data_IF_965409518254
#
_entry.id   IF_965409518254
#
_cell.length_a   1.000
_cell.length_b   1.000
_cell.length_c   1.000
_cell.angle_alpha   90.00
_cell.angle_beta   90.00
_cell.angle_gamma   90.00
#
_symmetry.space_group_name_H-M   'P 1'
#
loop_
_entity.id
_entity.type
_entity.pdbx_description
1 polymer ?
#
# COMPACT_ATOMS: atom_id res chain seq x y z
N UNK A 1 31.93 11.33 -51.44
CA UNK A 1 32.34 11.48 -50.16
C UNK A 1 30.72 11.61 -49.62
N UNK A 2 29.67 11.74 -50.46
CA UNK A 2 28.31 11.37 -49.39
C UNK A 2 28.14 10.18 -48.83
N UNK A 3 28.65 9.09 -49.38
CA UNK A 3 28.49 7.35 -49.18
C UNK A 3 29.13 7.81 -47.20
N UNK A 4 30.66 8.10 -47.07
CA UNK A 4 30.74 7.84 -45.97
C UNK A 4 30.20 8.86 -44.75
N UNK A 5 29.45 10.42 -45.13
CA UNK A 5 28.66 11.09 -43.75
C UNK A 5 28.07 10.13 -43.65
N UNK A 6 26.59 9.48 -44.03
CA UNK A 6 25.78 8.67 -44.14
C UNK A 6 25.64 7.67 -43.31
N UNK A 7 27.45 6.86 -43.25
CA UNK A 7 27.69 5.98 -42.42
C UNK A 7 27.68 6.28 -40.92
N UNK A 8 28.88 7.47 -41.17
CA UNK A 8 28.85 8.06 -39.65
C UNK A 8 27.44 8.90 -39.02
N UNK A 9 26.89 8.78 -39.18
CA UNK A 9 25.25 9.51 -38.91
C UNK A 9 24.67 8.19 -38.57
N UNK A 10 24.81 6.99 -39.44
CA UNK A 10 24.40 5.66 -38.37
C UNK A 10 24.69 5.04 -37.60
N UNK A 11 26.15 5.09 -37.32
CA UNK A 11 26.94 4.61 -36.01
C UNK A 11 26.67 5.30 -34.63
N UNK A 12 26.22 7.18 -35.07
CA UNK A 12 25.82 7.79 -33.70
C UNK A 12 24.51 7.42 -33.42
N UNK A 13 23.23 6.98 -33.98
CA UNK A 13 22.10 6.57 -33.84
C UNK A 13 22.20 5.28 -32.64
N UNK A 14 23.18 4.35 -32.86
CA UNK A 14 23.29 3.13 -32.30
C UNK A 14 24.21 3.26 -30.86
N UNK A 15 24.54 4.80 -30.71
CA UNK A 15 25.00 5.20 -29.14
C UNK A 15 24.55 5.63 -28.21
N UNK A 16 23.18 6.16 -28.85
CA UNK A 16 22.18 6.12 -27.74
C UNK A 16 22.10 5.65 -26.43
N UNK A 17 22.47 6.13 -25.59
CA UNK A 17 21.81 5.19 -24.66
C UNK A 17 20.41 5.05 -24.25
N UNK A 18 20.43 3.32 -23.83
CA UNK A 18 18.47 3.55 -23.96
C UNK A 18 18.59 3.72 -22.73
N UNK A 19 17.87 4.85 -22.59
CA UNK A 19 17.08 5.21 -21.33
C UNK A 19 15.73 4.35 -20.44
N UNK A 20 16.65 4.04 -19.64
CA UNK A 20 15.40 3.18 -19.20
C UNK A 20 14.22 3.38 -18.44
N UNK A 21 13.26 3.96 -19.00
CA UNK A 21 12.14 4.44 -18.53
C UNK A 21 11.72 3.51 -16.75
N UNK A 22 11.95 3.47 -15.81
CA UNK A 22 11.21 3.80 -14.64
C UNK A 22 10.06 3.15 -14.05
N UNK A 23 10.91 1.51 -14.38
CA UNK A 23 9.61 0.81 -13.64
C UNK A 23 10.21 0.80 -11.99
N UNK A 24 11.59 0.61 -12.11
CA UNK A 24 11.66 1.03 -10.26
C UNK A 24 11.14 2.32 -9.55
N UNK A 25 11.27 3.44 -9.95
CA UNK A 25 10.33 4.54 -9.74
C UNK A 25 9.17 4.31 -9.44
N UNK A 26 8.13 3.53 -10.09
CA UNK A 26 6.66 2.84 -9.63
C UNK A 26 6.34 2.20 -8.32
N UNK A 27 7.68 1.52 -8.25
CA UNK A 27 7.31 0.66 -7.16
C UNK A 27 8.08 1.25 -6.02
N UNK A 28 8.92 2.39 -5.92
CA UNK A 28 9.41 2.83 -4.46
C UNK A 28 7.99 3.68 -4.43
N UNK A 29 7.56 4.67 -5.11
CA UNK A 29 6.66 5.10 -4.58
C UNK A 29 5.02 4.47 -4.36
N UNK A 30 5.15 3.17 -4.67
CA UNK A 30 4.04 2.47 -4.37
C UNK A 30 4.26 1.65 -2.71
N UNK A 31 5.97 1.65 -2.47
CA UNK A 31 5.93 1.04 -1.09
C UNK A 31 5.83 2.19 -0.34
N UNK A 32 6.06 3.31 -0.81
CA UNK A 32 6.48 4.38 0.06
C UNK A 32 5.22 4.61 1.22
N UNK A 33 3.93 4.77 -0.26
CA UNK A 33 2.60 5.21 -0.31
C UNK A 33 1.85 3.85 0.96
N UNK A 34 1.96 2.46 0.53
CA UNK A 34 1.82 1.38 1.88
C UNK A 34 2.28 1.97 3.04
N UNK A 35 4.02 1.89 3.25
CA UNK A 35 4.32 2.63 4.57
C UNK A 35 3.28 3.89 5.32
N UNK A 36 2.93 4.65 4.57
CA UNK A 36 2.13 5.83 5.13
C UNK A 36 1.09 5.01 5.71
N UNK A 37 -0.02 4.59 4.59
CA UNK A 37 -0.66 3.88 5.04
C UNK A 37 -0.77 2.82 5.83
N UNK A 38 0.56 2.13 6.48
CA UNK A 38 0.42 1.13 7.66
C UNK A 38 0.92 2.28 8.78
N UNK A 39 1.33 3.21 8.86
CA UNK A 39 1.45 4.27 9.70
C UNK A 39 0.28 4.85 9.96
N UNK A 40 -0.40 4.88 9.83
CA UNK A 40 -1.75 5.69 9.46
C UNK A 40 -2.82 4.95 10.36
N UNK A 41 -2.41 3.56 10.24
CA UNK A 41 -3.21 2.36 11.24
C UNK A 41 -2.91 2.46 12.17
N UNK A 42 -1.44 2.58 12.44
CA UNK A 42 -0.72 2.49 13.87
C UNK A 42 -1.82 3.26 14.59
N UNK A 43 -1.85 4.79 14.18
CA UNK A 43 -1.87 5.94 14.31
C UNK A 43 -3.21 6.09 15.37
N UNK A 44 -4.39 5.90 14.34
CA UNK A 44 -5.78 5.20 14.93
C UNK A 44 -5.86 4.99 16.41
N UNK A 45 -6.31 5.43 16.93
CA UNK A 45 -6.34 5.40 18.61
C UNK A 45 -7.22 3.79 19.36
N UNK A 46 -8.09 3.13 18.38
CA UNK A 46 -8.82 1.98 18.55
C UNK A 46 -7.65 1.27 18.43
N UNK A 47 -6.43 0.76 17.39
CA UNK A 47 -5.39 0.14 17.07
C UNK A 47 -4.42 0.24 18.38
N UNK A 48 -3.87 1.91 18.40
CA UNK A 48 -2.85 2.12 19.29
C UNK A 48 -3.39 1.42 20.87
N UNK A 49 -4.42 1.63 21.48
CA UNK A 49 -4.62 1.11 22.50
C UNK A 49 -5.13 -0.33 22.59
N UNK A 50 -5.06 -1.15 21.16
CA UNK A 50 -4.90 -2.59 21.09
C UNK A 50 -3.79 -3.30 21.50
N UNK A 51 -2.99 -2.58 20.54
CA UNK A 51 -1.47 -2.67 20.55
C UNK A 51 -0.56 -2.53 22.45
N UNK A 52 -0.96 -1.47 22.70
CA UNK A 52 -1.12 -1.08 23.93
C UNK A 52 -1.21 -2.07 25.30
N UNK A 53 -1.94 -2.56 25.16
CA UNK A 53 -3.00 -3.96 25.83
C UNK A 53 -2.05 -5.18 25.23
N UNK A 54 -1.40 -5.17 24.28
CA UNK A 54 -0.79 -6.12 23.81
C UNK A 54 0.86 -5.92 24.60
N UNK A 55 0.97 -4.85 24.82
CA UNK A 55 2.20 -4.31 25.60
C UNK A 55 3.45 -3.36 24.50
N UNK A 56 2.71 -3.31 23.36
CA UNK A 56 3.12 -2.22 22.24
C UNK A 56 3.26 -1.63 21.95
N UNK A 57 3.94 -0.63 22.55
CA UNK A 57 3.31 1.17 22.39
C UNK A 57 3.69 1.62 20.46
N UNK A 58 2.86 2.12 20.39
CA UNK A 58 2.55 2.51 19.07
C UNK A 58 3.85 3.28 18.38
N UNK A 59 4.41 4.08 19.57
CA UNK A 59 5.82 4.70 19.18
C UNK A 59 7.09 3.10 18.33
N UNK A 60 6.76 2.44 19.08
CA UNK A 60 7.66 1.49 18.97
C UNK A 60 7.43 0.49 17.35
N UNK A 61 6.10 0.40 17.26
CA UNK A 61 5.36 0.16 16.23
C UNK A 61 5.98 0.88 15.00
N UNK A 62 5.79 2.12 14.92
CA UNK A 62 6.29 3.26 13.73
C UNK A 62 7.89 3.04 13.38
N UNK A 63 8.64 2.65 14.93
CA UNK A 63 10.19 2.63 14.78
C UNK A 63 10.23 1.49 13.96
N UNK A 64 9.33 0.19 14.17
CA UNK A 64 9.66 -0.92 13.03
C UNK A 64 9.17 -0.70 11.62
N UNK A 65 7.68 -0.02 11.15
CA UNK A 65 7.86 -0.13 10.10
C UNK A 65 8.40 1.25 9.35
N UNK A 66 9.56 1.59 9.97
CA UNK A 66 10.60 2.84 9.63
C UNK A 66 11.50 1.82 9.51
N UNK A 67 12.09 0.73 9.95
CA UNK A 67 13.01 -0.43 9.62
C UNK A 67 12.64 -1.24 8.56
N UNK A 68 11.37 -1.25 8.49
CA UNK A 68 11.45 -2.45 7.74
C UNK A 68 11.87 -2.02 6.05
N UNK A 69 12.14 -3.04 4.92
CA UNK A 69 12.30 -2.72 3.80
C UNK A 69 11.09 -2.71 2.94
N UNK A 70 10.89 -2.16 1.61
CA UNK A 70 9.87 -2.24 0.89
C UNK A 70 8.78 -3.18 0.30
N UNK A 71 9.39 -4.26 0.46
CA UNK A 71 8.95 -5.92 0.59
C UNK A 71 8.26 -6.07 1.66
N UNK A 72 8.60 -5.88 2.55
CA UNK A 72 8.70 -6.67 3.86
C UNK A 72 7.55 -5.81 4.06
N UNK A 73 7.22 -3.79 3.90
CA UNK A 73 6.31 -3.39 4.19
C UNK A 73 4.87 -3.42 3.00
N UNK A 74 5.24 -4.02 2.21
CA UNK A 74 4.63 -4.31 0.99
C UNK A 74 3.54 -5.83 1.55
N UNK A 75 4.23 -6.75 1.84
CA UNK A 75 3.65 -7.98 2.73
C UNK A 75 2.88 -7.48 3.85
N UNK A 76 3.19 -6.94 4.51
CA UNK A 76 2.12 -6.67 5.83
C UNK A 76 1.34 -5.92 5.87
N UNK A 77 1.12 -4.70 4.49
CA UNK A 77 0.25 -3.96 3.83
C UNK A 77 -0.82 -4.89 3.35
N UNK A 78 -0.69 -5.94 2.61
CA UNK A 78 -1.22 -7.12 1.74
C UNK A 78 -1.83 -8.08 2.94
N UNK A 79 -1.52 -7.97 4.12
CA UNK A 79 -1.67 -8.98 5.40
C UNK A 79 -3.00 -7.76 5.65
N UNK A 80 -2.83 -6.90 5.75
CA UNK A 80 -3.63 -5.99 6.57
C UNK A 80 -4.63 -5.86 5.62
N UNK A 81 -4.53 -5.92 4.47
CA UNK A 81 -6.05 -5.82 3.52
C UNK A 81 -6.79 -7.27 3.62
N UNK A 82 -5.95 -8.07 3.83
CA UNK A 82 -6.46 -9.72 3.66
C UNK A 82 -7.22 -9.98 5.16
N UNK A 83 -7.02 -9.17 6.34
CA UNK A 83 -7.82 -9.33 7.54
C UNK A 83 -9.02 -8.58 7.23
N UNK A 84 -9.50 -9.26 7.60
CA UNK A 84 -11.71 -9.24 7.24
C UNK A 84 -11.65 -8.07 8.54
N UNK A 85 -11.38 -6.47 8.15
CA UNK A 85 -11.61 -5.16 8.07
C UNK A 85 -12.82 -5.50 9.29
N UNK A 86 -13.03 -5.85 10.63
CA UNK A 86 -14.31 -5.73 11.58
C UNK A 86 -15.74 -5.68 10.71
N UNK A 87 -15.95 -5.90 9.79
CA UNK A 87 -16.85 -5.88 9.47
C UNK A 87 -17.17 -5.99 7.66
N UNK A 88 -16.49 -6.76 7.03
CA UNK A 88 -17.34 -7.38 5.85
C UNK A 88 -19.05 -7.44 6.51
N UNK A 89 -19.85 -6.77 6.00
CA UNK A 89 -21.28 -6.82 5.86
C UNK A 89 -21.49 -8.54 5.12
N UNK A 90 -21.39 -9.44 6.22
CA UNK A 90 -21.96 -10.41 5.87
C UNK A 90 -23.62 -9.89 5.39
N UNK A 91 -24.06 -11.09 4.50
CA UNK A 91 -25.75 -10.74 3.88
C UNK A 91 -26.61 -11.29 5.36
N UNK A 92 -26.13 -11.89 6.58
CA UNK A 92 -26.71 -11.92 7.35
C UNK A 92 -26.67 -10.75 8.74
N UNK A 93 -25.32 -10.07 8.80
CA UNK A 93 -25.52 -8.94 9.31
C UNK A 93 -26.02 -7.49 8.56
N UNK A 94 -26.75 -7.68 7.29
CA UNK A 94 -27.13 -6.57 5.92
C UNK A 94 -28.86 -6.99 6.62
N UNK A 95 -29.33 -8.17 6.61
CA UNK A 95 -30.67 -8.66 7.27
C UNK A 95 -30.33 -8.81 8.75
N UNK A 96 -29.93 -8.86 9.39
CA UNK A 96 -30.31 -8.44 11.02
C UNK A 96 -30.10 -6.86 11.37
N UNK A 97 -29.53 -5.70 10.53
CA UNK A 97 -29.64 -4.41 10.67
C UNK A 97 -30.98 -3.99 9.82
N UNK A 98 -31.45 -4.56 8.62
CA UNK A 98 -32.79 -4.24 7.63
C UNK A 98 -33.58 -4.61 9.03
N UNK A 99 -33.81 -5.98 9.68
CA UNK A 99 -34.76 -6.51 10.50
C UNK A 99 -35.27 -5.40 11.88
N UNK A 100 -34.08 -4.82 12.49
CA UNK A 100 -33.78 -3.94 13.25
C UNK A 100 -34.41 -2.34 13.30
N UNK A 101 -34.00 -2.02 11.98
CA UNK A 101 -34.68 -0.98 10.80
C UNK A 101 -36.70 -1.15 10.74
N UNK A 102 -36.88 -2.65 10.21
CA UNK A 102 -38.64 -2.50 10.31
C UNK A 102 -39.18 -2.46 11.69
N UNK A 103 -38.47 -3.14 12.55
CA UNK A 103 -39.15 -3.68 13.74
C UNK A 103 -39.33 -1.79 14.45
N UNK A 104 -38.09 -1.27 14.39
CA UNK A 104 -38.28 0.45 15.02
C UNK A 104 -38.93 1.38 13.89
N UNK A 105 -39.53 0.97 13.38
CA UNK A 105 -40.53 1.65 12.16
C UNK A 105 -42.28 1.17 12.48
N UNK A 106 -42.17 0.11 12.97
CA UNK A 106 -43.28 -0.68 13.59
C UNK A 106 -44.09 -0.49 14.81
N UNK A 107 -43.14 -0.02 15.74
CA UNK A 107 -42.91 0.62 16.88
C UNK A 107 -43.38 1.72 16.66
#
# INVERSE_FOLDING_TARGET
>A
MKKILGGLLLAFAFAVPQAYAGLVATDQVAAQQERERVKALIERPEVAQQMEKMGIPAKEALARVDAMTDEEVRSLAGRLDALPAGGQISSQTLLLICLIIILLLLI
#
